data_IF_144083369538
#
_entry.id   IF_144083369538
#
_cell.length_a   1.000
_cell.length_b   1.000
_cell.length_c   1.000
_cell.angle_alpha   90.00
_cell.angle_beta   90.00
_cell.angle_gamma   90.00
#
_symmetry.space_group_name_H-M   'P 1'
#
loop_
_entity.id
_entity.type
_entity.pdbx_description
1 polymer ?
#
# COMPACT_ATOMS: atom_id res chain seq x y z
N UNK A 1 16.91 8.46 -19.56
CA UNK A 1 16.68 7.24 -19.81
C UNK A 1 16.17 6.67 -18.49
N UNK A 2 15.22 6.27 -18.38
CA UNK A 2 14.93 5.63 -16.93
C UNK A 2 15.54 4.17 -16.96
N UNK A 3 16.07 3.78 -15.62
CA UNK A 3 17.26 2.65 -15.42
C UNK A 3 16.37 1.65 -15.11
N UNK A 4 15.11 1.45 -14.95
CA UNK A 4 14.73 -0.14 -15.01
C UNK A 4 14.35 -0.29 -16.11
N UNK A 5 14.88 0.13 -17.50
CA UNK A 5 14.79 -0.34 -18.57
C UNK A 5 16.43 -0.60 -19.03
N UNK A 6 17.30 -0.12 -18.59
CA UNK A 6 18.98 -1.15 -18.40
C UNK A 6 18.63 -2.10 -18.37
N UNK A 7 19.34 -2.95 -19.71
CA UNK A 7 20.22 -4.12 -19.36
C UNK A 7 21.13 -4.61 -18.58
N UNK A 8 21.87 -3.54 -18.20
CA UNK A 8 22.80 -3.39 -16.84
C UNK A 8 22.05 -3.69 -15.30
N UNK A 9 20.93 -3.45 -15.23
CA UNK A 9 20.15 -2.78 -14.02
C UNK A 9 19.09 -4.41 -14.28
N UNK A 10 18.86 -4.65 -14.99
CA UNK A 10 18.19 -5.72 -15.10
C UNK A 10 18.82 -7.20 -14.75
N UNK A 11 20.11 -7.02 -15.59
CA UNK A 11 20.75 -8.21 -15.15
C UNK A 11 21.60 -8.48 -13.70
N UNK A 12 21.62 -7.71 -13.34
CA UNK A 12 22.01 -7.24 -11.78
C UNK A 12 20.91 -7.71 -10.77
N UNK A 13 19.52 -6.89 -11.22
CA UNK A 13 18.39 -7.30 -9.90
C UNK A 13 17.76 -9.32 -10.45
N UNK A 14 18.24 -9.59 -11.62
CA UNK A 14 18.29 -11.35 -11.83
C UNK A 14 19.31 -11.69 -11.51
N UNK A 15 20.74 -11.29 -11.27
CA UNK A 15 21.44 -11.84 -10.22
C UNK A 15 21.21 -12.43 -8.84
N UNK A 16 20.65 -11.11 -8.11
CA UNK A 16 19.89 -11.04 -6.92
C UNK A 16 19.02 -11.94 -6.72
N UNK A 17 17.84 -11.77 -7.92
CA UNK A 17 17.01 -13.03 -7.49
C UNK A 17 17.66 -14.64 -7.55
N UNK A 18 18.40 -14.78 -8.24
CA UNK A 18 18.62 -16.49 -7.88
C UNK A 18 19.53 -16.08 -7.04
N UNK A 19 20.63 -15.30 -6.68
CA UNK A 19 21.51 -15.76 -5.35
C UNK A 19 20.12 -15.83 -4.59
N UNK A 20 18.95 -15.29 -4.18
CA UNK A 20 18.23 -15.83 -3.06
C UNK A 20 17.31 -16.92 -3.67
N UNK A 21 17.43 -17.22 -4.18
CA UNK A 21 16.29 -18.15 -5.15
C UNK A 21 14.95 -17.78 -5.32
N UNK A 22 14.67 -16.42 -5.32
CA UNK A 22 13.20 -15.75 -5.46
C UNK A 22 13.29 -15.91 -6.64
N UNK A 23 11.84 -14.66 -7.22
CA UNK A 23 11.83 -13.94 -8.26
C UNK A 23 11.59 -12.70 -8.21
N UNK A 24 11.58 -12.32 -6.82
CA UNK A 24 11.45 -10.58 -6.90
C UNK A 24 12.41 -10.71 -5.66
N UNK A 25 12.88 -9.74 -5.39
CA UNK A 25 13.67 -9.00 -3.86
C UNK A 25 13.09 -7.79 -2.71
N UNK A 26 12.76 -8.00 -1.85
CA UNK A 26 12.18 -6.86 -1.44
C UNK A 26 13.04 -5.52 -0.94
N UNK A 27 12.91 -4.21 -1.36
CA UNK A 27 13.27 -2.88 -1.18
C UNK A 27 12.93 -2.75 -0.08
N UNK A 28 14.17 -2.40 0.56
CA UNK A 28 14.57 -2.25 2.49
C UNK A 28 14.24 -0.73 2.28
N UNK A 29 13.00 -0.17 2.81
CA UNK A 29 12.42 0.98 2.98
C UNK A 29 12.75 1.28 4.76
N UNK A 30 13.41 2.31 4.71
CA UNK A 30 13.91 2.97 6.19
C UNK A 30 12.98 3.11 6.92
N UNK A 31 11.59 2.37 6.38
CA UNK A 31 10.06 2.68 7.49
C UNK A 31 10.21 1.15 8.09
N UNK A 32 10.97 0.48 7.93
CA UNK A 32 10.69 -1.49 8.52
C UNK A 32 11.32 -1.30 9.59
N UNK A 33 11.80 -0.18 10.60
CA UNK A 33 12.30 -0.51 11.80
C UNK A 33 11.65 -0.86 12.57
N UNK A 34 10.05 -0.92 12.30
CA UNK A 34 9.58 -2.01 13.58
C UNK A 34 9.02 -3.55 12.92
N UNK A 35 9.75 -4.24 13.49
CA UNK A 35 9.95 -5.69 13.30
C UNK A 35 8.64 -6.32 13.39
N UNK A 36 7.38 -5.30 13.99
CA UNK A 36 5.78 -5.97 14.19
C UNK A 36 4.84 -5.59 13.36
N UNK A 37 5.22 -5.75 11.85
CA UNK A 37 4.41 -4.71 10.44
C UNK A 37 3.92 -6.20 10.46
N UNK A 38 2.11 -5.97 10.40
CA UNK A 38 1.24 -6.81 10.41
C UNK A 38 1.44 -7.78 9.05
N UNK A 39 2.70 -7.67 8.44
CA UNK A 39 2.86 -8.59 6.97
C UNK A 39 1.27 -8.22 5.81
N UNK A 40 0.98 -6.75 6.36
CA UNK A 40 -0.14 -6.27 5.37
C UNK A 40 0.14 -5.32 3.54
N UNK A 41 1.53 -5.22 3.87
CA UNK A 41 2.15 -5.15 2.30
C UNK A 41 3.31 -5.44 2.75
N UNK A 42 3.91 -4.97 1.08
CA UNK A 42 5.38 -5.24 1.10
C UNK A 42 5.34 -4.72 -0.73
N UNK A 43 6.66 -4.20 -0.39
CA UNK A 43 7.45 -3.15 -1.42
C UNK A 43 8.34 -4.44 -1.94
N UNK A 44 8.37 -4.83 -3.44
CA UNK A 44 9.22 -5.40 -4.16
C UNK A 44 9.65 -4.88 -5.35
N UNK A 45 10.86 -5.50 -5.92
CA UNK A 45 10.98 -5.42 -7.44
C UNK A 45 11.33 -6.95 -8.00
N UNK A 46 10.95 -6.89 -8.98
CA UNK A 46 10.78 -8.11 -10.07
C UNK A 46 10.93 -7.89 -11.95
N UNK A 47 11.89 -8.89 -12.29
CA UNK A 47 11.61 -8.94 -13.73
C UNK A 47 10.47 -8.70 -14.40
N UNK A 48 10.15 -8.37 -15.26
CA UNK A 48 9.08 -8.67 -16.24
C UNK A 48 9.18 -8.49 -17.37
N UNK A 49 7.79 -7.94 -18.49
CA UNK A 49 8.05 -7.73 -19.92
C UNK A 49 6.42 -6.56 -20.04
N UNK A 50 6.90 -5.61 -20.63
CA UNK A 50 6.30 -4.14 -20.80
C UNK A 50 6.13 -3.76 -22.27
N UNK A 51 5.53 -4.08 -23.03
CA UNK A 51 5.35 -3.50 -24.64
C UNK A 51 6.54 -4.27 -25.05
N UNK A 52 6.87 -5.93 -24.58
CA UNK A 52 7.94 -6.61 -25.67
C UNK A 52 9.14 -6.01 -25.19
N UNK A 53 9.53 -5.26 -24.34
CA UNK A 53 10.60 -4.73 -23.82
C UNK A 53 10.87 -5.49 -22.37
N UNK A 54 12.09 -6.06 -21.98
CA UNK A 54 12.29 -6.57 -20.42
C UNK A 54 12.46 -5.19 -19.47
N UNK A 55 12.05 -5.28 -18.19
CA UNK A 55 11.44 -3.56 -17.41
C UNK A 55 11.60 -4.61 -16.12
N UNK A 56 12.10 -3.80 -15.09
CA UNK A 56 11.62 -3.99 -13.78
C UNK A 56 10.64 -3.21 -13.09
N UNK A 57 10.15 -4.34 -12.82
CA UNK A 57 8.56 -3.27 -12.19
C UNK A 57 8.96 -3.41 -10.97
N UNK A 58 8.79 -2.09 -10.17
CA UNK A 58 8.72 -1.84 -8.60
C UNK A 58 7.40 -1.31 -8.26
N UNK A 59 6.56 -2.48 -7.28
CA UNK A 59 6.01 -2.53 -6.63
C UNK A 59 4.85 -2.63 -5.47
N UNK A 60 4.67 -1.63 -5.12
CA UNK A 60 3.65 -2.09 -3.65
C UNK A 60 2.56 -2.98 -3.95
N UNK A 61 2.57 -4.01 -3.07
CA UNK A 61 1.39 -5.09 -2.83
C UNK A 61 1.17 -5.08 -1.68
N UNK A 62 -0.42 -4.55 -1.20
CA UNK A 62 -0.98 -4.39 0.37
C UNK A 62 -2.42 -5.59 -0.06
N UNK A 63 -2.87 -5.29 1.46
CA UNK A 63 -4.19 -5.82 1.61
C UNK A 63 -4.99 -5.23 1.00
N UNK A 64 -6.57 -5.59 1.03
CA UNK A 64 -7.77 -4.93 0.71
C UNK A 64 -7.74 -4.06 2.07
N UNK A 65 -7.90 -4.56 3.06
CA UNK A 65 -7.87 -4.47 4.70
C UNK A 65 -7.18 -2.88 4.75
N UNK A 66 -5.81 -3.04 4.73
CA UNK A 66 -5.12 -2.10 5.07
C UNK A 66 -5.11 -0.78 4.07
N UNK A 67 -5.87 -0.98 2.49
CA UNK A 67 -6.12 0.16 1.56
C UNK A 67 -7.41 0.67 1.99
N UNK A 68 -8.66 -0.02 2.89
CA UNK A 68 -9.59 0.28 3.30
C UNK A 68 -9.22 1.21 4.30
N UNK A 69 -8.78 0.87 5.28
CA UNK A 69 -8.14 1.68 7.04
C UNK A 69 -7.66 3.07 6.10
N UNK A 70 -6.62 2.98 4.88
CA UNK A 70 -6.40 3.88 4.56
C UNK A 70 -7.50 5.21 3.78
N UNK A 71 -8.29 4.72 3.37
CA UNK A 71 -8.96 5.44 2.88
C UNK A 71 -10.48 5.98 3.51
N UNK A 72 -10.61 4.88 4.87
CA UNK A 72 -11.38 5.36 6.00
C UNK A 72 -10.86 6.84 6.57
N UNK A 73 -9.23 6.16 6.37
CA UNK A 73 -8.52 7.40 7.60
C UNK A 73 -8.75 8.86 7.54
N UNK A 74 -8.38 8.81 5.83
CA UNK A 74 -8.04 9.93 4.52
C UNK A 74 -9.75 10.53 5.14
N UNK A 75 -10.76 9.69 4.94
CA UNK A 75 -12.53 10.30 4.95
C UNK A 75 -12.55 10.86 6.13
N UNK A 76 -12.07 10.11 7.34
CA UNK A 76 -12.40 10.34 8.30
C UNK A 76 -11.74 12.10 8.75
N UNK A 77 -10.64 12.67 8.64
CA UNK A 77 -9.19 13.73 8.51
C UNK A 77 -10.39 14.73 7.45
N UNK A 78 -10.70 14.20 6.44
CA UNK A 78 -11.63 15.38 6.00
C UNK A 78 -13.00 16.09 6.35
N UNK A 79 -13.41 15.12 7.03
CA UNK A 79 -14.82 15.21 8.04
C UNK A 79 -13.79 16.09 9.03
N UNK A 80 -13.04 15.51 10.01
CA UNK A 80 -12.49 16.27 10.89
C UNK A 80 -11.69 18.02 11.17
N UNK A 81 -11.49 18.21 9.15
CA UNK A 81 -11.13 19.45 8.94
C UNK A 81 -12.05 20.20 8.54
N UNK A 82 -13.29 20.07 8.43
CA UNK A 82 -14.10 20.75 8.11
C UNK A 82 -14.87 21.16 9.73
N UNK A 83 -14.62 20.23 10.85
CA UNK A 83 -14.95 20.43 12.01
C UNK A 83 -14.38 21.19 13.12
N UNK A 84 -12.94 20.90 12.65
CA UNK A 84 -12.00 21.68 13.74
C UNK A 84 -10.87 21.88 12.85
N UNK A 85 -11.10 23.49 11.62
CA UNK A 85 -10.24 24.37 10.75
C UNK A 85 -9.06 24.25 10.95
N UNK A 86 -8.91 24.23 12.58
CA UNK A 86 -7.45 24.92 12.95
C UNK A 86 -6.45 23.85 13.54
N UNK A 87 -6.93 22.68 13.58
CA UNK A 87 -6.07 21.46 13.97
C UNK A 87 -5.10 21.08 12.96
N UNK A 88 -4.02 20.82 13.77
CA UNK A 88 -2.94 20.09 12.60
C UNK A 88 -2.41 18.77 12.94
N UNK A 89 -2.62 17.79 12.05
CA UNK A 89 -2.46 16.78 12.29
C UNK A 89 -1.40 16.02 11.83
N UNK A 90 -0.51 15.02 13.10
CA UNK A 90 0.89 15.18 13.26
C UNK A 90 1.76 15.00 12.16
N UNK A 91 1.59 14.45 11.61
CA UNK A 91 2.40 14.58 9.68
C UNK A 91 2.51 16.19 9.37
N UNK A 92 1.75 17.15 9.52
CA UNK A 92 1.37 18.29 9.15
C UNK A 92 2.05 19.52 10.15
N UNK A 93 2.46 18.65 11.08
CA UNK A 93 3.14 19.99 11.97
C UNK A 93 4.45 20.19 12.21
N UNK A 94 4.59 21.74 12.11
CA UNK A 94 6.34 21.84 12.13
C UNK A 94 6.94 21.81 13.09
N UNK A 95 8.24 21.47 13.20
CA UNK A 95 9.15 21.30 14.22
C UNK A 95 8.82 21.78 15.46
N UNK A 96 8.24 23.89 14.98
CA UNK A 96 8.36 24.40 16.42
C UNK A 96 6.58 24.66 16.96
N UNK A 97 5.81 23.34 16.46
CA UNK A 97 4.52 23.42 16.73
C UNK A 97 4.28 23.60 18.52
N UNK A 98 2.85 23.84 19.17
CA UNK A 98 2.99 23.91 20.19
C UNK A 98 1.50 23.10 20.42
N UNK A 99 1.73 21.71 21.08
CA UNK A 99 0.68 20.81 21.18
C UNK A 99 -0.07 21.71 21.88
N UNK A 100 -1.59 21.69 22.17
CA UNK A 100 -2.53 22.11 22.37
C UNK A 100 -3.43 20.62 23.07
N UNK A 101 -2.76 20.30 23.94
CA UNK A 101 -3.61 18.86 24.53
C UNK A 101 -4.98 18.60 24.47
N UNK A 102 -6.11 20.14 24.98
CA UNK A 102 -7.13 19.59 24.62
C UNK A 102 -7.99 19.88 23.43
N UNK A 103 -7.63 20.56 22.34
CA UNK A 103 -7.71 19.89 21.43
C UNK A 103 -6.95 18.83 20.54
N UNK A 104 -6.05 18.31 20.79
CA UNK A 104 -5.57 16.83 20.27
C UNK A 104 -6.59 15.76 21.01
N UNK A 105 -6.97 15.83 22.12
CA UNK A 105 -7.89 15.08 22.33
C UNK A 105 -8.76 15.27 21.91
N UNK A 106 -9.81 16.13 21.58
CA UNK A 106 -10.94 16.61 21.00
C UNK A 106 -10.63 15.61 19.32
N UNK A 107 -9.87 16.38 18.95
CA UNK A 107 -9.42 15.76 17.19
C UNK A 107 -9.54 14.43 17.62
N UNK A 108 -9.04 13.55 18.56
CA UNK A 108 -8.64 11.99 18.50
C UNK A 108 -9.84 11.40 18.66
N UNK A 109 -10.91 12.34 19.61
CA UNK A 109 -12.39 11.74 19.92
C UNK A 109 -13.21 11.76 18.85
N UNK A 110 -13.22 12.58 17.70
CA UNK A 110 -14.36 13.14 16.50
C UNK A 110 -13.80 12.24 15.60
N UNK A 111 -12.25 11.91 15.46
CA UNK A 111 -11.77 11.08 14.60
C UNK A 111 -12.12 9.82 14.23
N UNK A 112 -11.44 9.09 15.77
CA UNK A 112 -12.47 7.54 16.35
C UNK A 112 -14.11 7.47 15.65
N UNK A 113 -14.74 8.53 15.81
CA UNK A 113 -16.47 8.77 15.77
C UNK A 113 -16.28 8.73 14.60
N UNK A 114 -15.90 9.52 13.46
CA UNK A 114 -15.99 9.16 12.03
C UNK A 114 -15.34 8.07 11.26
N UNK A 115 -14.15 7.41 12.52
CA UNK A 115 -14.00 6.17 11.60
C UNK A 115 -15.33 4.99 11.70
N UNK A 116 -15.74 5.12 13.13
CA UNK A 116 -16.61 4.16 13.26
C UNK A 116 -18.03 4.58 12.69
N UNK A 117 -18.31 5.72 12.21
CA UNK A 117 -19.82 5.95 11.27
C UNK A 117 -19.14 5.85 9.68
N UNK A 118 -17.96 5.58 9.07
CA UNK A 118 -17.97 5.56 7.79
C UNK A 118 -18.20 3.75 7.55
N UNK A 119 -17.62 3.59 8.68
CA UNK A 119 -17.49 1.90 8.66
C UNK A 119 -18.96 1.18 8.92
N UNK A 120 -19.47 1.65 10.04
CA UNK A 120 -20.78 1.02 10.13
C UNK A 120 -21.92 1.78 9.08
N UNK A 121 -21.48 2.63 8.38
CA UNK A 121 -22.62 3.18 6.89
C UNK A 121 -22.07 2.48 6.10
N UNK A 122 -20.90 1.63 5.55
CA UNK A 122 -20.00 1.02 4.70
C UNK A 122 -19.99 1.99 3.38
N UNK A 123 -19.78 3.25 3.96
CA UNK A 123 -19.44 4.70 3.19
C UNK A 123 -18.14 3.94 1.72
N UNK A 124 -17.43 3.46 2.19
CA UNK A 124 -16.30 3.15 1.55
C UNK A 124 -16.24 1.46 1.50
N UNK A 125 -15.57 1.45 0.34
CA UNK A 125 -15.62 -0.04 -0.48
C UNK A 125 -14.30 -0.28 -1.19
N UNK A 126 -13.82 -1.14 -0.95
CA UNK A 126 -12.68 -1.16 -1.76
C UNK A 126 -12.75 -2.68 -2.93
N UNK A 127 -11.72 -3.10 -3.61
CA UNK A 127 -11.90 -4.30 -4.16
C UNK A 127 -10.40 -4.71 -4.60
N UNK A 128 -10.32 -5.67 -5.40
CA UNK A 128 -8.56 -6.17 -6.07
C UNK A 128 -8.39 -5.19 -7.71
N UNK A 129 -7.07 -5.22 -7.17
CA UNK A 129 -6.82 -4.06 -8.59
C UNK A 129 -5.14 -4.14 -9.08
N UNK A 130 -4.80 -3.70 -9.45
CA UNK A 130 -3.49 -3.53 -10.32
C UNK A 130 -3.46 -2.16 -11.22
N UNK A 131 -2.85 -1.67 -10.78
CA UNK A 131 -2.62 0.14 -10.82
C UNK A 131 -1.19 0.39 -11.65
N UNK A 132 -1.09 0.49 -12.78
CA UNK A 132 0.90 0.76 -13.77
C UNK A 132 1.08 1.79 -14.00
N UNK A 133 1.80 2.87 -13.31
CA UNK A 133 2.36 3.79 -13.71
C UNK A 133 3.77 4.11 -14.55
N UNK A 134 3.84 4.28 -16.01
CA UNK A 134 4.43 3.97 -17.26
C UNK A 134 5.75 5.52 -17.05
N UNK A 135 5.17 6.51 -16.14
CA UNK A 135 6.09 7.76 -15.99
C UNK A 135 6.65 7.51 -14.93
N UNK A 136 6.78 6.48 -13.70
CA UNK A 136 7.48 6.04 -12.65
C UNK A 136 8.98 6.38 -12.94
N UNK A 137 9.78 7.04 -12.45
CA UNK A 137 11.34 7.13 -12.23
C UNK A 137 12.51 5.83 -12.73
N UNK A 138 11.80 4.59 -12.19
CA UNK A 138 12.86 3.85 -12.16
C UNK A 138 11.82 2.21 -12.43
N UNK A 139 11.56 1.99 -13.67
CA UNK A 139 10.86 0.75 -14.35
C UNK A 139 9.45 1.49 -14.78
N UNK A 140 8.59 0.86 -14.25
CA UNK A 140 7.21 0.38 -14.24
C UNK A 140 6.83 0.55 -12.72
N UNK A 141 5.77 1.75 -12.22
CA UNK A 141 5.51 1.28 -11.11
C UNK A 141 4.29 0.55 -11.15
N UNK A 142 4.07 -0.18 -9.77
CA UNK A 142 2.91 -0.90 -9.63
C UNK A 142 2.44 -0.73 -8.07
N UNK A 143 0.79 -0.74 -8.29
CA UNK A 143 0.07 -0.36 -6.94
C UNK A 143 -0.98 -2.03 -7.15
N UNK A 144 -0.98 -2.88 -5.95
CA UNK A 144 -1.90 -3.71 -6.09
C UNK A 144 -2.53 -4.18 -4.61
N UNK A 145 -3.39 -3.75 -4.63
CA UNK A 145 -4.36 -4.57 -3.79
C UNK A 145 -4.73 -5.91 -3.89
N UNK A 146 -4.58 -6.91 -3.13
CA UNK A 146 -4.92 -8.01 -2.94
C UNK A 146 -5.68 -8.17 -1.76
N UNK A 147 -7.18 -9.67 -2.06
CA UNK A 147 -7.71 -9.46 -0.91
C UNK A 147 -7.06 -11.35 -0.67
N UNK A 148 -6.38 -10.36 0.10
CA UNK A 148 -5.34 -11.57 1.29
C UNK A 148 -5.47 -11.02 2.73
N UNK A 149 -5.17 -12.04 3.22
CA UNK A 149 -4.70 -11.71 5.23
C UNK A 149 -3.07 -10.74 5.22
N UNK A 150 -2.57 -11.82 4.42
CA UNK A 150 -1.08 -11.23 4.32
C UNK A 150 -0.65 -10.93 3.13
N UNK A 151 0.39 -10.45 3.00
CA UNK A 151 1.08 -10.29 1.81
C UNK A 151 3.00 -10.88 1.90
N UNK A 152 2.48 -12.26 1.85
CA UNK A 152 3.73 -13.05 2.16
C UNK A 152 4.31 -13.48 1.04
N UNK A 153 6.08 -13.82 0.86
CA UNK A 153 6.18 -13.99 -0.26
C UNK A 153 5.72 -15.21 -1.10
N UNK A 154 5.60 -16.02 -0.70
CA UNK A 154 3.91 -16.89 -1.67
C UNK A 154 2.74 -15.70 -2.35
N UNK A 155 2.56 -15.12 -1.51
CA UNK A 155 1.47 -14.21 -2.22
C UNK A 155 1.74 -13.55 -3.16
N UNK A 156 3.35 -12.71 -3.05
CA UNK A 156 4.08 -11.90 -3.88
C UNK A 156 4.54 -13.12 -5.16
N UNK A 157 4.96 -14.22 -5.06
CA UNK A 157 5.37 -14.92 -6.15
C UNK A 157 4.18 -15.43 -7.19
N UNK A 158 2.95 -15.62 -6.19
CA UNK A 158 1.87 -16.46 -7.02
C UNK A 158 0.90 -15.27 -7.89
N UNK A 159 1.34 -13.77 -7.31
CA UNK A 159 1.21 -12.58 -8.20
C UNK A 159 2.16 -12.51 -9.09
N UNK A 160 3.17 -12.35 -9.00
CA UNK A 160 4.30 -12.14 -9.93
C UNK A 160 4.15 -13.39 -11.34
N UNK A 161 3.77 -14.42 -10.70
CA UNK A 161 3.83 -15.74 -12.33
C UNK A 161 2.40 -15.14 -12.67
N UNK A 162 1.74 -14.91 -11.78
CA UNK A 162 0.43 -14.25 -12.94
C UNK A 162 0.34 -13.60 -13.70
N UNK A 163 1.20 -12.46 -12.96
CA UNK A 163 1.37 -10.97 -13.86
C UNK A 163 1.82 -11.17 -14.79
N UNK A 164 2.98 -11.51 -15.20
CA UNK A 164 4.36 -11.76 -15.92
C UNK A 164 3.75 -12.72 -17.35
N UNK A 165 2.66 -13.56 -16.85
CA UNK A 165 1.58 -14.63 -17.76
C UNK A 165 0.67 -13.90 -18.32
N UNK A 166 0.46 -12.64 -17.98
CA UNK A 166 -0.70 -11.90 -18.61
C UNK A 166 -2.30 -12.70 -17.95
N UNK A 167 -1.91 -13.67 -16.77
CA UNK A 167 -2.95 -14.51 -16.41
C UNK A 167 -3.69 -13.72 -15.14
N UNK A 168 -3.52 -12.38 -14.44
CA UNK A 168 -4.05 -12.21 -13.27
C UNK A 168 -5.58 -12.38 -13.80
N UNK A 169 -6.40 -12.43 -12.68
CA UNK A 169 -7.92 -12.53 -12.44
C UNK A 169 -8.29 -11.63 -11.32
N UNK A 170 -8.38 -11.01 -11.14
CA UNK A 170 -8.75 -9.57 -9.98
C UNK A 170 -10.56 -10.42 -9.85
N UNK A 171 -10.50 -10.41 -8.44
CA UNK A 171 -11.87 -10.06 -7.45
C UNK A 171 -12.32 -9.01 -8.07
N UNK A 172 -13.95 -8.84 -8.65
CA UNK A 172 -14.93 -7.80 -8.70
C UNK A 172 -15.19 -7.40 -7.95
N UNK A 173 -15.49 -8.70 -6.61
CA UNK A 173 -16.11 -8.15 -5.30
C UNK A 173 -15.72 -6.76 -4.54
N UNK A 174 -16.97 -5.80 -4.37
CA UNK A 174 -16.80 -4.79 -3.14
C UNK A 174 -16.50 -5.54 -1.81
N UNK A 175 -15.88 -4.96 -1.27
CA UNK A 175 -15.59 -4.99 0.71
C UNK A 175 -15.67 -4.15 0.98
N UNK A 176 -16.15 -3.85 2.27
CA UNK A 176 -15.73 -2.78 3.49
C UNK A 176 -15.23 -3.80 4.38
N UNK A 177 -14.75 -3.18 5.54
CA UNK A 177 -13.76 -4.01 6.71
C UNK A 177 -14.62 -2.68 7.63
N UNK A 178 -14.65 -3.44 9.21
CA UNK A 178 -14.77 -2.78 10.19
C UNK A 178 -13.78 -3.24 11.38
N UNK A 179 -13.16 -2.29 12.17
CA UNK A 179 -12.05 -2.56 12.92
C UNK A 179 -12.75 -3.44 14.15
N UNK A 180 -13.94 -3.36 14.56
CA UNK A 180 -15.00 -4.01 15.52
C UNK A 180 -15.27 -6.03 15.45
N UNK A 181 -14.82 -5.92 14.51
CA UNK A 181 -14.57 -8.35 14.05
C UNK A 181 -13.43 -8.55 14.95
N UNK A 182 -13.18 -8.27 15.72
CA UNK A 182 -11.59 -8.80 16.21
C UNK A 182 -12.30 -9.04 18.02
N UNK A 183 -13.52 -9.10 18.20
CA UNK A 183 -14.27 -9.44 19.40
C UNK A 183 -15.29 -10.61 18.61
N UNK A 184 -14.91 -11.73 18.65
CA UNK A 184 -15.81 -12.74 18.50
C UNK A 184 -15.57 -14.45 18.36
#
# INVERSE_FOLDING_TARGET
>A
MNPGFDPEEIAVLKQECKAERSSFIHVEDELEEDEEENNEHAHVQFVGFYKEKEVIYDALIYTLRLHHSTLVYDAALERLKKVMPNYVSLDERPENYVADEEQDEEAELLLTEFIEEIEENEEITVREHVETDETFDYGIGLEVGLNKTEINDKTINDFIIRFNAGRIQLDPTLYAFSGSEEQD
#
